data_IF_561786408514
#
_entry.id   IF_561786408514
#
_cell.length_a   1.000
_cell.length_b   1.000
_cell.length_c   1.000
_cell.angle_alpha   90.00
_cell.angle_beta   90.00
_cell.angle_gamma   90.00
#
_symmetry.space_group_name_H-M   'P 1'
#
loop_
_entity.id
_entity.type
_entity.pdbx_description
1 polymer ?
#
# COMPACT_ATOMS: atom_id res chain seq x y z
N UNK A 1 -6.45 15.32 -54.48
CA UNK A 1 -5.36 16.08 -54.37
C UNK A 1 -5.49 16.14 -52.57
N UNK A 2 -4.82 15.71 -51.73
CA UNK A 2 -5.07 15.25 -50.36
C UNK A 2 -4.69 16.73 -49.61
N UNK A 3 -4.86 17.95 -49.04
CA UNK A 3 -4.82 18.76 -48.61
C UNK A 3 -4.37 18.52 -46.99
N UNK A 4 -3.25 18.16 -46.30
CA UNK A 4 -2.87 18.16 -45.37
C UNK A 4 -3.39 19.39 -44.73
N UNK A 5 -4.30 19.50 -43.30
CA UNK A 5 -4.60 20.39 -42.71
C UNK A 5 -3.62 20.89 -41.73
N UNK A 6 -2.87 21.88 -41.96
CA UNK A 6 -1.84 22.65 -40.75
C UNK A 6 -2.38 22.62 -39.75
N UNK A 7 -2.07 21.77 -38.63
CA UNK A 7 -2.37 21.91 -37.17
C UNK A 7 -1.94 23.16 -36.84
N UNK A 8 -2.84 24.54 -36.81
CA UNK A 8 -2.19 25.86 -36.17
C UNK A 8 -1.77 25.38 -35.17
N UNK A 9 -0.50 25.88 -34.34
CA UNK A 9 -0.25 26.00 -33.44
C UNK A 9 -0.19 26.96 -32.89
N UNK A 10 -1.38 26.98 -31.70
CA UNK A 10 -2.27 28.08 -31.18
C UNK A 10 -0.95 28.69 -30.39
N UNK A 11 -0.25 29.84 -30.59
CA UNK A 11 0.42 30.71 -29.47
C UNK A 11 -0.19 30.31 -28.01
N UNK A 12 0.65 29.87 -27.60
CA UNK A 12 -0.06 29.63 -26.09
C UNK A 12 0.35 30.64 -25.59
N UNK A 13 -0.50 31.14 -25.08
CA UNK A 13 -0.84 32.85 -23.96
C UNK A 13 -0.09 32.17 -22.65
N UNK A 14 0.90 33.13 -22.30
CA UNK A 14 1.39 32.54 -20.92
C UNK A 14 0.31 32.38 -19.88
N UNK A 15 0.28 31.14 -19.43
CA UNK A 15 -0.69 30.72 -17.95
C UNK A 15 -0.20 31.48 -17.24
N UNK A 16 -1.29 32.48 -16.74
CA UNK A 16 -0.66 33.65 -15.71
C UNK A 16 0.04 32.61 -14.06
N UNK A 17 -0.68 31.48 -13.74
CA UNK A 17 -0.67 30.71 -12.54
C UNK A 17 0.54 30.05 -12.95
N UNK A 18 1.49 29.43 -14.24
CA UNK A 18 2.78 28.74 -14.58
C UNK A 18 3.31 28.16 -13.11
N UNK A 19 4.14 29.60 -12.92
CA UNK A 19 4.83 29.49 -11.60
C UNK A 19 4.61 29.36 -10.17
N UNK A 20 2.95 29.46 -9.90
CA UNK A 20 2.64 28.94 -8.54
C UNK A 20 2.79 27.70 -8.64
N UNK A 21 2.96 27.33 -7.22
CA UNK A 21 2.95 26.37 -6.40
C UNK A 21 2.27 25.80 -5.10
N UNK A 22 1.57 25.20 -5.16
CA UNK A 22 -0.04 24.02 -4.91
C UNK A 22 0.89 23.26 -4.05
N UNK A 23 1.15 23.69 -2.67
CA UNK A 23 1.96 22.87 -1.66
C UNK A 23 1.00 21.75 -0.59
N UNK A 24 0.99 20.68 -0.12
CA UNK A 24 1.23 20.29 0.97
C UNK A 24 1.90 20.57 2.28
N UNK A 25 1.59 21.50 3.29
CA UNK A 25 2.39 21.79 4.21
C UNK A 25 3.51 20.52 4.53
N UNK A 26 3.15 19.79 4.76
CA UNK A 26 4.14 18.75 4.76
C UNK A 26 5.50 18.18 4.03
N UNK A 27 5.21 18.75 2.87
CA UNK A 27 6.02 18.74 1.86
C UNK A 27 7.59 19.71 1.99
N UNK A 28 6.99 20.62 2.79
CA UNK A 28 8.60 21.55 3.30
C UNK A 28 9.37 21.10 4.57
N UNK A 29 8.81 20.29 5.31
CA UNK A 29 9.28 19.31 6.72
C UNK A 29 9.24 20.55 7.81
N UNK A 30 8.43 21.30 7.81
CA UNK A 30 8.68 22.87 8.62
C UNK A 30 9.38 23.97 8.53
N UNK A 31 9.54 24.13 7.27
CA UNK A 31 9.97 25.04 6.63
C UNK A 31 8.63 26.38 5.97
N UNK A 32 8.80 27.63 6.54
CA UNK A 32 8.01 28.69 5.59
C UNK A 32 7.60 28.45 4.00
N UNK A 33 6.78 28.71 3.14
CA UNK A 33 7.09 29.19 2.02
C UNK A 33 8.53 30.08 1.41
N UNK A 34 8.72 29.32 0.53
CA UNK A 34 10.16 29.28 -0.09
C UNK A 34 10.20 30.58 -1.13
N UNK A 35 9.16 31.22 -1.58
CA UNK A 35 8.46 32.25 -2.60
C UNK A 35 7.57 32.59 -2.49
N UNK A 36 6.89 33.96 -2.71
CA UNK A 36 5.58 34.59 -3.26
C UNK A 36 4.46 33.43 -3.87
N UNK A 37 4.87 32.43 -4.61
CA UNK A 37 4.40 31.83 -5.69
C UNK A 37 4.00 29.97 -4.99
N UNK A 38 4.50 30.43 -3.64
CA UNK A 38 4.30 28.83 -2.83
C UNK A 38 3.21 29.34 -2.25
N UNK A 39 1.75 27.96 -2.01
CA UNK A 39 0.68 28.42 -1.14
C UNK A 39 0.91 26.73 -0.90
N UNK A 40 0.92 26.96 0.98
CA UNK A 40 1.27 25.63 1.77
C UNK A 40 -0.52 24.93 2.04
N UNK A 41 -0.55 23.93 2.09
CA UNK A 41 -2.00 23.70 2.87
C UNK A 41 -1.87 22.73 3.77
N UNK A 42 -3.00 22.09 4.82
CA UNK A 42 -2.63 21.51 5.56
C UNK A 42 -3.06 20.27 5.33
N UNK A 43 -3.70 19.84 4.15
CA UNK A 43 -4.28 18.44 3.46
C UNK A 43 -4.31 18.41 2.16
N UNK A 44 -4.39 17.13 1.63
CA UNK A 44 -4.47 16.83 0.48
C UNK A 44 -6.13 17.11 -0.43
N UNK A 45 -7.17 17.37 0.97
CA UNK A 45 -8.39 17.58 0.15
C UNK A 45 -8.14 19.37 -0.29
N UNK A 46 -8.05 20.03 0.39
CA UNK A 46 -8.29 21.18 0.37
C UNK A 46 -7.23 21.69 -0.93
N UNK A 47 -6.19 20.96 -0.70
CA UNK A 47 -4.99 20.95 -2.17
C UNK A 47 -5.71 20.95 -3.14
N UNK A 48 -6.13 19.53 -3.69
CA UNK A 48 -7.03 19.84 -4.63
C UNK A 48 -8.05 20.70 -4.74
N UNK A 49 -9.26 20.88 -3.90
CA UNK A 49 -10.21 21.95 -4.15
C UNK A 49 -9.49 23.10 -5.22
N UNK A 50 -8.54 23.38 -3.78
CA UNK A 50 -7.52 24.84 -4.84
C UNK A 50 -6.93 24.63 -6.11
N UNK A 51 -6.47 23.62 -6.42
CA UNK A 51 -5.58 22.58 -7.60
C UNK A 51 -6.79 22.76 -8.85
N UNK A 52 -8.40 22.44 -8.85
CA UNK A 52 -9.26 22.64 -9.48
C UNK A 52 -9.26 24.07 -9.97
N UNK A 53 -8.95 25.16 -9.51
CA UNK A 53 -8.86 26.28 -10.00
C UNK A 53 -7.70 26.86 -11.04
N UNK A 54 -6.59 25.94 -10.58
CA UNK A 54 -5.12 26.73 -11.49
C UNK A 54 -5.22 26.04 -13.00
N UNK A 55 -4.49 26.31 -13.28
CA UNK A 55 -4.48 26.00 -15.27
C UNK A 55 -2.89 25.10 -15.69
N UNK A 56 -1.86 26.12 -15.13
CA UNK A 56 -0.66 25.68 -15.59
C UNK A 56 0.43 25.57 -13.63
N UNK A 57 -0.21 25.69 -12.65
CA UNK A 57 0.75 25.59 -11.65
C UNK A 57 1.41 23.74 -11.40
N UNK A 58 2.01 23.63 -10.87
CA UNK A 58 2.41 22.69 -9.96
C UNK A 58 1.86 22.60 -8.81
N UNK A 59 1.30 21.19 -8.57
CA UNK A 59 0.99 20.96 -7.67
C UNK A 59 1.12 19.16 -7.10
N UNK A 60 2.01 19.17 -5.63
CA UNK A 60 2.32 18.63 -4.72
C UNK A 60 1.79 18.06 -3.90
N UNK A 61 1.42 17.62 -3.56
CA UNK A 61 0.74 16.19 -2.55
C UNK A 61 1.78 15.92 -2.00
N UNK A 62 1.20 15.24 -0.49
CA UNK A 62 2.14 14.51 0.46
C UNK A 62 1.49 13.07 0.84
N UNK A 63 2.08 12.01 0.50
CA UNK A 63 2.11 10.55 0.77
C UNK A 63 2.49 10.08 1.97
N UNK A 64 1.93 9.73 3.07
CA UNK A 64 2.21 9.15 4.28
C UNK A 64 1.75 7.66 4.84
N UNK A 65 0.78 7.32 4.30
CA UNK A 65 0.26 6.11 4.46
C UNK A 65 -0.21 5.12 3.25
N UNK A 66 0.04 4.05 2.88
CA UNK A 66 -1.09 3.36 2.05
C UNK A 66 -2.72 3.52 1.41
N UNK A 67 -3.32 3.70 3.03
CA UNK A 67 -4.88 4.29 2.82
C UNK A 67 -4.90 5.27 1.82
N UNK A 68 -3.86 6.41 1.91
CA UNK A 68 -4.48 7.35 0.56
C UNK A 68 -3.97 7.28 -0.67
N UNK A 69 -3.69 5.97 -0.82
CA UNK A 69 -3.06 5.64 -2.48
C UNK A 69 -4.13 5.83 -3.34
N UNK A 70 -5.45 5.45 -3.25
CA UNK A 70 -6.77 5.21 -3.89
C UNK A 70 -7.24 6.47 -4.03
N UNK A 71 -7.77 7.27 -3.03
CA UNK A 71 -8.24 8.70 -2.90
C UNK A 71 -7.07 9.69 -3.79
N UNK A 72 -5.98 9.50 -3.38
CA UNK A 72 -4.59 10.26 -4.07
C UNK A 72 -5.04 10.46 -5.13
N UNK A 73 -5.00 9.00 -6.18
CA UNK A 73 -4.85 8.82 -7.51
C UNK A 73 -6.28 8.47 -7.59
N UNK A 74 -7.73 9.38 -7.55
CA UNK A 74 -8.92 9.80 -7.96
C UNK A 74 -8.74 11.47 -7.99
N UNK A 75 -7.99 12.09 -7.22
CA UNK A 75 -7.57 13.30 -7.27
C UNK A 75 -7.12 13.57 -8.25
N UNK A 76 -5.76 12.84 -8.77
CA UNK A 76 -4.86 13.45 -9.66
C UNK A 76 -5.56 12.95 -10.85
N UNK A 77 -6.61 12.11 -11.42
CA UNK A 77 -6.96 11.30 -12.40
C UNK A 77 -8.52 12.24 -12.92
N UNK A 78 -8.88 13.08 -11.74
CA UNK A 78 -9.67 14.03 -12.27
C UNK A 78 -8.85 15.40 -12.32
N UNK A 79 -8.31 15.81 -11.16
CA UNK A 79 -7.22 17.21 -12.18
C UNK A 79 -6.55 17.02 -13.68
N UNK A 80 -6.12 15.92 -13.77
CA UNK A 80 -5.53 15.52 -14.91
C UNK A 80 -6.57 15.39 -16.47
N UNK A 81 -7.73 15.11 -16.29
CA UNK A 81 -8.82 15.23 -16.77
C UNK A 81 -9.31 16.47 -16.99
N UNK A 82 -9.61 17.25 -15.61
CA UNK A 82 -10.82 18.20 -15.79
C UNK A 82 -9.61 19.65 -16.16
N UNK A 83 -8.23 19.72 -16.07
CA UNK A 83 -7.16 20.96 -16.05
C UNK A 83 -6.45 20.54 -17.22
N UNK A 84 -6.10 19.54 -17.91
CA UNK A 84 -5.44 19.26 -19.03
C UNK A 84 -3.53 18.82 -18.99
N UNK A 85 -3.20 18.92 -19.96
CA UNK A 85 -1.89 18.63 -20.06
C UNK A 85 -0.66 19.57 -19.37
N UNK A 86 -1.10 21.06 -19.08
CA UNK A 86 -0.22 22.13 -18.34
C UNK A 86 0.24 21.67 -17.23
N UNK A 87 -0.88 21.59 -16.47
CA UNK A 87 -0.43 21.24 -15.05
C UNK A 87 0.54 20.20 -14.95
N UNK A 88 1.14 20.38 -13.88
CA UNK A 88 2.43 19.34 -12.86
C UNK A 88 1.67 19.01 -11.33
N UNK A 89 1.56 17.78 -12.12
CA UNK A 89 1.24 16.47 -10.45
C UNK A 89 2.27 16.41 -9.73
N UNK A 90 2.52 16.51 -9.25
CA UNK A 90 3.67 15.43 -8.15
C UNK A 90 3.11 15.00 -6.89
N UNK A 91 3.51 13.80 -6.63
CA UNK A 91 3.55 12.77 -5.15
C UNK A 91 4.79 12.91 -4.65
N UNK A 92 5.05 13.25 -3.48
CA UNK A 92 6.06 13.49 -2.17
C UNK A 92 5.46 12.33 -1.42
N UNK A 93 6.65 11.75 -1.44
CA UNK A 93 6.41 10.27 -0.58
C UNK A 93 6.93 10.60 0.57
N UNK A 94 6.86 10.50 2.28
CA UNK A 94 7.56 11.19 3.31
C UNK A 94 7.81 9.83 3.93
N UNK A 95 6.86 8.95 3.60
CA UNK A 95 7.51 7.78 4.65
C UNK A 95 7.79 6.46 3.55
N UNK A 96 8.67 5.45 3.73
CA UNK A 96 8.63 4.36 2.85
C UNK A 96 7.71 3.22 3.06
N UNK A 97 6.52 3.78 2.09
CA UNK A 97 5.00 3.30 2.04
C UNK A 97 4.59 2.92 0.51
N UNK A 98 5.20 3.54 -0.42
CA UNK A 98 4.89 3.32 -1.85
C UNK A 98 5.25 1.89 -2.51
N UNK A 99 4.49 1.42 -3.00
CA UNK A 99 4.77 0.24 -3.85
C UNK A 99 5.20 0.58 -5.30
N UNK A 100 6.11 -0.24 -6.45
CA UNK A 100 6.56 -0.14 -7.23
C UNK A 100 5.43 0.06 -8.25
N UNK A 101 4.05 -0.51 -7.37
CA UNK A 101 2.44 -1.04 -8.47
C UNK A 101 1.25 0.74 -8.25
N UNK A 102 1.64 1.05 -6.82
CA UNK A 102 1.12 2.08 -6.73
C UNK A 102 1.66 3.31 -7.19
N UNK A 103 3.17 3.60 -7.07
CA UNK A 103 3.80 4.72 -7.91
C UNK A 103 3.49 4.67 -9.76
N UNK A 104 3.28 3.41 -10.59
CA UNK A 104 2.71 2.82 -11.64
C UNK A 104 1.41 3.26 -11.89
N UNK A 105 0.67 3.26 -10.75
CA UNK A 105 -1.11 3.78 -10.86
C UNK A 105 -1.35 5.25 -10.39
N UNK A 106 -0.43 5.77 -10.16
CA UNK A 106 -0.28 7.21 -9.47
C UNK A 106 0.17 7.95 -10.83
N UNK A 107 1.22 7.49 -11.64
CA UNK A 107 1.57 7.86 -13.20
C UNK A 107 0.55 7.69 -13.91
N UNK A 108 0.01 6.52 -14.20
CA UNK A 108 -1.27 6.30 -15.19
C UNK A 108 -1.82 6.98 -14.68
N UNK A 109 -2.65 7.08 -13.49
CA UNK A 109 -3.68 8.34 -13.36
C UNK A 109 -3.37 10.24 -13.59
N UNK A 110 -2.16 10.25 -13.99
CA UNK A 110 -1.55 11.50 -14.36
C UNK A 110 -0.91 12.42 -14.00
N UNK A 111 -0.31 11.53 -13.05
CA UNK A 111 1.31 12.43 -12.29
C UNK A 111 2.27 12.48 -12.67
N UNK A 112 2.93 13.79 -13.09
CA UNK A 112 4.67 13.95 -13.62
C UNK A 112 5.15 12.97 -13.01
N UNK A 113 5.48 13.00 -11.93
CA UNK A 113 6.28 12.42 -11.10
C UNK A 113 6.67 12.11 -9.57
N UNK A 114 6.61 10.85 -9.82
CA UNK A 114 6.80 10.47 -7.77
C UNK A 114 8.27 11.04 -7.26
N UNK A 115 8.02 11.69 -6.11
CA UNK A 115 9.47 12.08 -5.30
C UNK A 115 9.31 10.87 -4.30
N UNK A 116 10.39 10.13 -4.19
CA UNK A 116 10.28 8.91 -3.31
C UNK A 116 10.98 9.88 -1.78
N UNK A 117 10.92 8.72 -1.00
CA UNK A 117 11.05 9.38 0.39
C UNK A 117 12.54 9.28 0.94
N UNK A 118 13.66 8.63 0.08
CA UNK A 118 14.53 8.48 0.18
C UNK A 118 15.75 9.78 -0.26
N UNK A 119 14.74 10.49 -0.84
CA UNK A 119 14.86 11.92 -1.31
C UNK A 119 15.01 13.07 -0.44
N UNK A 120 15.96 13.31 -0.08
CA UNK A 120 15.87 15.14 1.06
C UNK A 120 14.95 15.96 0.32
N UNK A 121 14.88 17.18 1.21
CA UNK A 121 14.32 18.29 0.49
C UNK A 121 14.64 19.01 -0.67
N UNK A 122 16.48 19.22 -0.19
CA UNK A 122 17.01 19.78 -1.23
C UNK A 122 17.03 18.92 -2.56
N UNK A 123 16.56 17.60 -2.47
CA UNK A 123 16.35 16.60 -3.62
C UNK A 123 14.94 16.67 -4.50
N UNK A 124 13.97 16.93 -3.23
CA UNK A 124 12.65 17.30 -3.49
C UNK A 124 12.43 18.34 -4.41
N UNK A 125 13.08 19.46 -4.08
CA UNK A 125 13.04 20.98 -4.51
C UNK A 125 13.81 21.06 -5.94
N UNK A 126 14.80 20.15 -6.47
CA UNK A 126 15.72 20.19 -7.72
C UNK A 126 14.60 19.69 -8.39
N UNK A 127 13.72 18.52 -7.94
CA UNK A 127 12.36 17.94 -8.39
C UNK A 127 11.59 18.99 -9.00
N UNK A 128 10.77 19.57 -8.23
CA UNK A 128 9.79 20.16 -8.51
C UNK A 128 10.66 21.28 -9.60
N UNK A 129 11.62 22.01 -9.28
CA UNK A 129 11.87 22.40 -10.81
C UNK A 129 12.23 21.52 -11.75
N UNK A 130 12.66 20.82 -11.56
CA UNK A 130 12.79 19.75 -13.10
C UNK A 130 11.67 19.32 -14.02
N UNK A 131 10.72 19.84 -13.14
CA UNK A 131 8.71 19.41 -13.96
C UNK A 131 8.59 20.63 -14.37
N UNK A 132 9.21 22.07 -14.55
CA UNK A 132 8.63 23.73 -15.10
C UNK A 132 8.91 23.40 -16.63
N UNK A 133 7.91 24.06 -17.31
CA UNK A 133 7.68 23.66 -18.77
C UNK A 133 7.36 22.40 -19.32
N UNK A 134 7.21 21.27 -18.47
CA UNK A 134 7.05 19.86 -18.78
C UNK A 134 5.01 19.69 -19.42
N UNK A 135 4.73 19.51 -20.64
CA UNK A 135 3.71 19.29 -21.00
C UNK A 135 3.14 17.49 -20.63
N UNK A 136 2.41 17.47 -20.23
CA UNK A 136 1.37 16.05 -19.71
C UNK A 136 1.10 15.15 -21.24
N UNK A 137 1.69 14.46 -21.64
CA UNK A 137 1.27 13.73 -23.15
C UNK A 137 0.99 12.82 -23.25
N UNK A 138 1.16 11.67 -21.77
CA UNK A 138 0.71 10.09 -21.70
C UNK A 138 -1.04 10.56 -21.92
N UNK A 139 -1.71 9.57 -22.44
CA UNK A 139 -2.83 8.81 -22.32
C UNK A 139 -3.43 8.58 -20.99
N UNK A 140 -4.73 9.31 -21.06
CA UNK A 140 -5.28 8.67 -19.37
C UNK A 140 -6.66 8.06 -19.93
N UNK A 141 -7.00 7.13 -19.60
CA UNK A 141 -8.08 6.50 -19.62
C UNK A 141 -9.32 7.28 -19.09
N UNK A 142 -10.54 7.93 -19.43
CA UNK A 142 -11.55 8.53 -19.02
C UNK A 142 -12.01 8.05 -17.88
N UNK A 143 -12.08 6.71 -17.74
CA UNK A 143 -13.01 5.79 -16.12
C UNK A 143 -11.57 5.23 -15.30
N UNK A 144 -11.78 6.36 -14.08
CA UNK A 144 -10.78 5.47 -13.17
C UNK A 144 -10.85 4.12 -13.15
N UNK A 145 -12.38 3.69 -12.89
CA UNK A 145 -11.99 2.07 -12.50
C UNK A 145 -11.21 0.92 -13.37
N UNK A 146 -10.95 1.40 -14.68
CA UNK A 146 -9.64 1.07 -15.34
C UNK A 146 -8.66 0.70 -15.28
N UNK A 147 -8.09 2.48 -14.51
CA UNK A 147 -6.81 2.36 -13.72
C UNK A 147 -6.59 1.57 -12.35
N UNK A 148 -7.83 1.56 -11.73
CA UNK A 148 -7.95 0.86 -10.45
C UNK A 148 -7.82 -0.51 -10.66
N UNK A 149 -8.35 -1.38 -11.65
CA UNK A 149 -8.24 -2.85 -12.10
C UNK A 149 -6.95 -2.85 -12.23
N UNK A 150 -6.12 -2.33 -13.05
CA UNK A 150 -4.65 -2.60 -12.55
C UNK A 150 -3.68 -2.79 -11.48
N UNK A 151 -4.33 -2.18 -10.20
CA UNK A 151 -3.94 -1.91 -9.34
C UNK A 151 -4.85 -3.27 -7.69
N UNK A 152 -5.98 -3.36 -8.57
CA UNK A 152 -6.90 -4.59 -7.47
C UNK A 152 -6.47 -5.98 -8.27
N UNK A 153 -5.86 -6.55 -8.15
CA UNK A 153 -5.64 -8.10 -8.66
C UNK A 153 -5.94 -8.82 -7.23
N UNK A 154 -6.38 -8.58 -5.96
CA UNK A 154 -6.63 -9.31 -4.81
C UNK A 154 -7.16 -8.49 -3.98
N UNK A 155 -8.57 -7.63 -3.11
CA UNK A 155 -9.03 -7.56 -2.69
C UNK A 155 -9.22 -8.27 -0.83
N UNK A 156 -8.54 -9.52 -0.94
CA UNK A 156 -8.28 -10.39 0.17
C UNK A 156 -7.41 -9.93 0.76
N UNK A 157 -7.49 -10.12 2.27
CA UNK A 157 -6.41 -9.81 3.19
C UNK A 157 -6.23 -10.88 4.34
N UNK A 158 -5.60 -11.67 4.84
CA UNK A 158 -5.25 -12.12 5.59
C UNK A 158 -5.69 -13.71 5.31
N UNK A 159 -6.63 -14.53 6.53
CA UNK A 159 -6.42 -15.91 5.85
C UNK A 159 -7.37 -16.07 5.48
N UNK A 160 -7.33 -17.14 4.29
CA UNK A 160 -8.17 -17.35 3.59
C UNK A 160 -8.20 -19.32 3.27
N UNK A 161 -9.36 -19.81 2.93
CA UNK A 161 -9.04 -21.13 2.76
C UNK A 161 -8.53 -21.64 1.65
N UNK A 162 -7.85 -23.20 1.73
CA UNK A 162 -7.06 -23.31 0.91
C UNK A 162 -7.55 -23.03 -0.75
N UNK A 163 -8.92 -23.26 -0.71
CA UNK A 163 -9.45 -23.49 -2.34
C UNK A 163 -9.56 -21.66 -2.46
N UNK A 164 -9.82 -20.87 -1.86
CA UNK A 164 -10.23 -19.48 -2.02
C UNK A 164 -8.62 -19.32 -2.65
N UNK A 165 -7.83 -19.46 -1.19
CA UNK A 165 -6.43 -18.76 -1.63
C UNK A 165 -5.79 -19.60 -3.38
N UNK A 166 -6.14 -20.90 -3.41
CA UNK A 166 -5.08 -20.98 -4.67
C UNK A 166 -6.09 -20.90 -5.77
N UNK A 167 -6.94 -19.98 -5.57
CA UNK A 167 -8.18 -19.83 -6.58
C UNK A 167 -7.41 -18.47 -7.12
N UNK A 168 -7.32 -17.02 -5.83
CA UNK A 168 -7.19 -15.82 -5.85
C UNK A 168 -6.08 -16.17 -6.46
N UNK A 169 -4.81 -16.36 -6.50
CA UNK A 169 -3.62 -16.58 -6.66
C UNK A 169 -3.68 -16.85 -8.09
N UNK A 170 -4.21 -17.57 -8.42
CA UNK A 170 -4.02 -18.44 -9.87
C UNK A 170 -4.94 -17.08 -10.87
N UNK A 171 -5.94 -16.58 -10.41
CA UNK A 171 -6.43 -15.64 -11.22
C UNK A 171 -5.36 -14.46 -11.21
N UNK A 172 -4.66 -13.99 -9.82
CA UNK A 172 -4.05 -13.05 -10.01
C UNK A 172 -2.73 -13.43 -11.23
N UNK A 173 -2.23 -14.30 -11.12
CA UNK A 173 -1.15 -15.20 -11.87
C UNK A 173 -1.46 -14.94 -13.42
N UNK A 174 -2.98 -15.12 -14.12
CA UNK A 174 -3.54 -15.18 -15.43
C UNK A 174 -4.46 -13.64 -15.58
N UNK A 175 -4.19 -13.07 -15.10
CA UNK A 175 -4.58 -11.66 -14.90
C UNK A 175 -3.57 -10.95 -16.38
N UNK A 176 -3.99 -10.87 -17.24
CA UNK A 176 -3.62 -10.00 -18.24
C UNK A 176 -2.98 -8.63 -18.16
N UNK A 177 -3.85 -7.89 -17.13
CA UNK A 177 -3.85 -6.40 -16.95
C UNK A 177 -2.52 -6.21 -15.93
N UNK A 178 -2.36 -7.75 -15.51
CA UNK A 178 -0.88 -6.91 -14.45
C UNK A 178 0.09 -7.08 -15.51
N UNK A 179 1.12 -6.21 -14.64
CA UNK A 179 2.42 -6.27 -15.39
C UNK A 179 3.13 -8.22 -15.03
N UNK A 180 3.72 -8.13 -16.23
CA UNK A 180 3.92 -9.55 -17.00
C UNK A 180 5.26 -10.35 -16.18
N UNK A 181 5.95 -9.19 -15.25
CA UNK A 181 6.94 -9.74 -13.69
C UNK A 181 6.59 -8.88 -12.39
N UNK A 182 7.10 -9.43 -11.40
CA UNK A 182 6.73 -8.96 -10.04
C UNK A 182 5.31 -9.06 -9.35
N UNK A 183 4.53 -10.14 -9.87
CA UNK A 183 2.74 -9.97 -9.27
C UNK A 183 3.25 -10.31 -8.00
N UNK A 184 4.20 -11.37 -6.99
CA UNK A 184 4.15 -11.36 -5.85
C UNK A 184 5.39 -12.39 -5.26
N UNK A 185 5.06 -12.64 -4.25
CA UNK A 185 6.29 -13.81 -3.85
C UNK A 185 5.12 -14.65 -2.84
N UNK A 186 5.38 -16.14 -3.41
CA UNK A 186 4.55 -17.09 -2.14
C UNK A 186 5.64 -17.49 -1.65
N UNK A 187 5.35 -17.79 -0.49
CA UNK A 187 6.24 -18.72 0.34
C UNK A 187 5.78 -19.41 1.38
N UNK A 188 5.57 -20.62 1.42
CA UNK A 188 5.71 -21.69 2.27
C UNK A 188 6.45 -22.03 3.60
N UNK A 189 6.11 -21.60 4.79
CA UNK A 189 6.63 -21.83 6.02
C UNK A 189 6.33 -23.08 6.91
N UNK A 190 7.65 -23.71 7.11
CA UNK A 190 7.39 -24.98 8.13
C UNK A 190 7.31 -24.37 9.91
N UNK A 191 6.40 -24.67 10.27
CA UNK A 191 7.13 -24.60 11.92
C UNK A 191 7.85 -25.15 12.72
N UNK A 192 8.43 -24.88 13.67
CA UNK A 192 9.63 -25.39 14.22
C UNK A 192 8.53 -26.78 14.93
N UNK A 193 9.45 -27.76 15.48
CA UNK A 193 8.20 -28.91 16.01
C UNK A 193 7.38 -28.65 17.23
N UNK A 194 8.03 -27.65 18.31
CA UNK A 194 7.42 -27.04 19.01
C UNK A 194 6.02 -26.31 19.06
N UNK A 195 5.94 -25.73 17.76
CA UNK A 195 4.57 -24.84 16.93
C UNK A 195 3.83 -25.59 16.22
N UNK A 196 2.21 -25.72 16.41
CA UNK A 196 1.47 -26.00 15.45
C UNK A 196 1.23 -24.95 14.51
N UNK A 197 0.81 -25.13 13.06
CA UNK A 197 0.74 -24.20 11.86
C UNK A 197 -0.56 -23.05 12.33
N UNK A 198 -1.33 -24.21 13.19
CA UNK A 198 -2.87 -22.57 13.49
C UNK A 198 -2.05 -21.77 14.75
N UNK A 199 -1.09 -21.99 15.27
CA UNK A 199 -0.47 -21.33 16.23
C UNK A 199 0.23 -20.33 15.52
N UNK A 200 0.65 -21.22 14.89
CA UNK A 200 1.94 -19.72 14.11
C UNK A 200 0.98 -19.19 13.06
N UNK A 201 -0.32 -19.57 12.65
CA UNK A 201 -1.20 -18.99 11.67
C UNK A 201 -1.92 -17.42 12.86
N UNK A 202 -1.92 -17.53 14.47
CA UNK A 202 -2.35 -16.70 15.06
C UNK A 202 -1.67 -15.29 15.07
N UNK A 203 -0.62 -15.61 14.53
CA UNK A 203 0.87 -14.87 15.07
C UNK A 203 0.99 -13.64 13.46
N UNK A 204 0.80 -14.55 12.33
CA UNK A 204 0.58 -13.83 11.14
C UNK A 204 -0.83 -13.02 11.10
N UNK A 205 -0.31 -11.61 11.01
CA UNK A 205 -1.30 -10.60 11.23
C UNK A 205 -0.91 -9.55 10.34
N UNK A 206 -0.96 -9.25 8.63
CA UNK A 206 -0.88 -8.75 7.66
C UNK A 206 -2.03 -7.55 7.79
N UNK A 207 -1.23 -6.56 7.70
CA UNK A 207 -1.39 -4.95 7.75
C UNK A 207 -2.30 -4.85 6.24
N UNK A 208 -1.99 -4.96 4.95
CA UNK A 208 -2.49 -5.05 3.81
C UNK A 208 -2.61 -5.50 3.25
N UNK A 209 -3.95 -4.95 2.20
CA UNK A 209 -4.74 -5.76 0.89
C UNK A 209 -3.98 -6.34 0.26
N UNK A 210 -4.03 -7.85 -0.43
CA UNK A 210 -3.23 -8.58 -1.29
C UNK A 210 -2.46 -9.37 -0.73
N UNK A 211 -2.16 -9.04 0.96
CA UNK A 211 -1.01 -10.46 1.56
C UNK A 211 -2.63 -10.94 2.16
N UNK A 212 -2.29 -12.56 1.43
CA UNK A 212 -3.59 -13.91 1.81
C UNK A 212 -2.56 -14.69 2.43
N UNK A 213 -2.97 -15.54 3.36
CA UNK A 213 -2.16 -16.27 3.95
C UNK A 213 -3.20 -17.60 3.89
N UNK A 214 -3.26 -19.08 3.68
CA UNK A 214 -3.43 -20.43 3.95
C UNK A 214 -2.85 -21.43 4.83
N UNK A 215 -3.21 -22.25 5.44
CA UNK A 215 -2.53 -23.63 6.05
C UNK A 215 -3.31 -25.07 5.42
N UNK A 216 -2.47 -25.95 5.36
CA UNK A 216 -2.28 -27.02 5.27
C UNK A 216 -1.12 -27.47 4.84
N UNK A 217 -1.21 -29.38 4.96
CA UNK A 217 -0.37 -30.10 4.95
C UNK A 217 0.81 -29.77 5.83
N UNK A 218 0.52 -29.13 7.32
CA UNK A 218 1.36 -28.67 8.04
C UNK A 218 2.45 -27.58 7.83
N UNK A 219 1.75 -27.14 7.13
CA UNK A 219 3.00 -25.69 6.05
C UNK A 219 1.59 -24.26 6.62
N UNK A 220 2.29 -22.89 6.43
CA UNK A 220 1.88 -22.04 6.59
C UNK A 220 2.16 -21.18 5.22
N UNK A 221 0.85 -20.85 4.33
CA UNK A 221 1.31 -20.70 3.14
C UNK A 221 1.22 -19.02 3.09
N UNK A 222 1.83 -18.21 2.73
CA UNK A 222 1.96 -16.92 2.21
C UNK A 222 1.67 -16.28 0.64
N UNK A 223 0.61 -15.69 0.11
CA UNK A 223 1.38 -14.85 -0.86
C UNK A 223 1.59 -13.11 -0.33
N UNK A 224 2.29 -12.56 -0.92
CA UNK A 224 2.72 -10.98 -0.55
C UNK A 224 2.40 -10.63 -1.76
N UNK A 225 1.49 -10.11 -1.96
CA UNK A 225 1.58 -9.16 -3.62
C UNK A 225 2.25 -8.45 -3.46
N UNK A 226 2.79 -8.11 -5.09
CA UNK A 226 3.81 -7.05 -5.50
C UNK A 226 5.07 -6.72 -4.71
N UNK A 227 5.31 -7.93 -3.68
CA UNK A 227 6.96 -7.79 -2.86
C UNK A 227 8.02 -8.55 -3.88
N UNK A 228 8.63 -7.68 -3.49
CA UNK A 228 10.23 -8.45 -4.45
C UNK A 228 10.70 -8.96 -3.41
N UNK A 229 11.74 -10.34 -3.94
CA UNK A 229 12.51 -11.39 -3.31
C UNK A 229 13.28 -10.43 -1.94
N UNK A 230 13.93 -9.57 -2.47
CA UNK A 230 14.73 -9.33 -1.71
C UNK A 230 14.03 -8.39 0.06
N UNK A 231 12.79 -7.88 -0.39
CA UNK A 231 12.18 -7.35 0.27
C UNK A 231 12.03 -8.45 1.63
N UNK A 232 11.27 -9.79 1.23
CA UNK A 232 10.43 -10.74 1.94
C UNK A 232 11.44 -10.86 3.30
N UNK A 233 12.53 -10.81 3.59
CA UNK A 233 12.52 -10.70 5.13
C UNK A 233 11.83 -9.70 5.80
N UNK A 234 12.26 -8.93 5.14
CA UNK A 234 11.51 -7.24 5.34
C UNK A 234 10.19 -7.12 5.65
N UNK A 235 9.36 -7.97 4.78
CA UNK A 235 8.00 -8.21 4.66
C UNK A 235 7.37 -9.14 5.65
N UNK A 236 8.21 -10.00 5.81
CA UNK A 236 7.94 -10.90 6.77
C UNK A 236 8.11 -10.70 8.36
N UNK A 237 8.81 -9.91 8.72
CA UNK A 237 9.27 -8.90 9.93
C UNK A 237 8.08 -8.10 10.65
N UNK A 238 7.49 -7.28 9.83
CA UNK A 238 6.23 -6.98 9.64
C UNK A 238 4.93 -7.20 10.16
N UNK A 239 4.97 -8.22 9.41
CA UNK A 239 3.75 -9.28 9.50
C UNK A 239 3.64 -10.19 10.83
N UNK A 240 4.60 -10.27 11.17
CA UNK A 240 5.40 -11.63 12.61
C UNK A 240 5.51 -10.45 13.84
N UNK A 241 5.53 -10.57 14.58
CA UNK A 241 5.69 -9.82 16.02
C UNK A 241 6.73 -10.35 16.32
N UNK A 242 6.87 -11.35 16.15
CA UNK A 242 7.96 -12.44 16.66
C UNK A 242 9.62 -12.84 15.26
N UNK A 243 10.91 -12.45 15.40
CA UNK A 243 11.35 -13.35 15.03
C UNK A 243 11.14 -14.30 14.10
N UNK A 244 11.11 -14.63 12.45
CA UNK A 244 10.60 -15.10 11.96
C UNK A 244 11.45 -16.74 12.07
N UNK A 245 12.33 -16.77 12.58
CA UNK A 245 13.65 -18.24 11.95
C UNK A 245 12.95 -18.78 14.17
N UNK A 246 12.58 -18.19 14.58
CA UNK A 246 12.03 -18.61 16.24
C UNK A 246 10.66 -19.45 16.10
N UNK A 247 10.03 -19.06 14.83
CA UNK A 247 8.34 -19.69 14.47
C UNK A 247 9.48 -20.47 13.58
N UNK A 248 9.56 -20.07 12.91
CA UNK A 248 9.44 -21.20 11.53
C UNK A 248 10.95 -21.80 11.23
N UNK A 249 10.94 -23.75 11.60
CA UNK A 249 12.30 -24.00 10.74
C UNK A 249 13.18 -24.45 9.53
N UNK A 250 12.15 -23.82 8.35
CA UNK A 250 12.15 -24.39 7.00
C UNK A 250 11.19 -23.53 6.21
N UNK A 251 12.24 -22.18 5.20
CA UNK A 251 10.66 -21.66 4.38
C UNK A 251 11.11 -22.33 2.27
N UNK A 252 10.46 -22.43 1.82
CA UNK A 252 10.16 -22.70 0.52
C UNK A 252 9.44 -21.25 -0.05
N UNK A 253 10.10 -20.47 -1.40
CA UNK A 253 9.72 -19.46 -1.63
C UNK A 253 10.02 -19.76 -3.56
N UNK A 254 8.25 -18.94 -3.92
CA UNK A 254 8.85 -18.96 -5.65
C UNK A 254 8.20 -17.77 -5.79
N UNK A 255 9.09 -17.24 -6.60
CA UNK A 255 8.96 -15.37 -7.11
C UNK A 255 8.87 -14.85 -8.31
N UNK A 256 8.52 -15.88 -9.30
CA UNK A 256 8.60 -15.98 -10.89
C UNK A 256 7.32 -16.53 -10.85
N UNK A 257 6.22 -15.77 -12.14
CA UNK A 257 5.11 -16.26 -12.20
C UNK A 257 4.80 -17.42 -12.78
N UNK A 258 5.61 -18.70 -13.45
CA UNK A 258 5.98 -19.72 -13.80
C UNK A 258 5.88 -20.55 -12.70
N UNK A 259 6.88 -20.50 -11.61
CA UNK A 259 7.03 -21.42 -10.36
C UNK A 259 5.73 -20.75 -9.63
N UNK A 260 5.04 -20.09 -9.39
CA UNK A 260 3.86 -20.08 -8.47
C UNK A 260 3.24 -20.55 -9.35
N UNK A 261 2.82 -20.31 -10.32
CA UNK A 261 1.93 -21.34 -11.26
C UNK A 261 2.22 -22.63 -11.36
N UNK A 262 3.65 -23.11 -11.47
CA UNK A 262 3.44 -25.01 -11.03
C UNK A 262 3.12 -25.29 -9.93
N UNK A 263 3.71 -24.32 -8.27
CA UNK A 263 3.45 -24.63 -7.48
C UNK A 263 1.85 -24.30 -7.38
N UNK A 264 1.11 -24.10 -7.83
CA UNK A 264 0.01 -23.95 -7.07
C UNK A 264 -1.05 -25.24 -7.69
N UNK A 265 -0.78 -25.35 -8.37
CA UNK A 265 -0.85 -27.37 -9.16
C UNK A 265 -0.49 -28.13 -8.59
N UNK A 266 0.72 -28.53 -7.67
CA UNK A 266 0.95 -29.31 -6.72
C UNK A 266 0.19 -29.22 -5.45
N UNK A 267 -0.06 -27.97 -4.63
CA UNK A 267 -0.83 -27.72 -3.80
C UNK A 267 -2.36 -27.73 -4.17
N UNK A 268 -2.83 -27.86 -4.92
CA UNK A 268 -4.34 -28.42 -5.29
C UNK A 268 -4.31 -30.27 -5.24
N UNK A 269 -3.25 -30.74 -5.31
CA UNK A 269 -3.23 -31.54 -5.26
C UNK A 269 -3.30 -32.18 -3.63
N UNK A 270 -3.14 -31.28 -2.41
CA UNK A 270 -3.58 -31.80 -1.13
C UNK A 270 -4.71 -32.09 -1.43
N UNK A 271 -4.97 -33.20 -0.28
CA UNK A 271 -5.84 -33.71 0.06
C UNK A 271 -7.01 -32.75 1.53
N UNK A 272 -8.71 -32.17 1.09
CA UNK A 272 -8.89 -31.42 2.21
C UNK A 272 -9.39 -32.19 3.54
N UNK A 273 -8.52 -33.29 3.62
CA UNK A 273 -8.66 -33.47 5.76
C UNK A 273 -7.57 -33.13 5.60
N UNK A 274 -6.52 -32.40 4.67
CA UNK A 274 -5.40 -31.84 5.62
C UNK A 274 -5.01 -30.38 5.27
N UNK A 275 -6.38 -29.65 4.87
CA UNK A 275 -6.73 -28.01 4.98
C UNK A 275 -7.04 -27.67 6.61
N UNK A 276 -6.04 -27.04 7.15
CA UNK A 276 -6.33 -26.67 8.43
C UNK A 276 -7.43 -25.44 8.56
N UNK A 277 -7.38 -25.41 9.10
CA UNK A 277 -8.35 -24.22 9.98
C UNK A 277 -7.97 -23.78 11.57
N UNK A 278 -7.94 -22.06 10.95
CA UNK A 278 -7.79 -21.06 11.70
C UNK A 278 -8.58 -21.63 13.31
N UNK A 279 -7.51 -22.07 14.28
CA UNK A 279 -8.04 -22.08 15.77
C UNK A 279 -9.30 -21.25 16.59
N UNK A 280 -10.60 -21.87 16.75
CA UNK A 280 -11.69 -20.98 17.23
C UNK A 280 -10.97 -19.88 17.72
N UNK A 281 -11.24 -18.26 17.48
CA UNK A 281 -11.08 -17.36 18.11
C UNK A 281 -11.97 -17.95 19.42
N UNK A 282 -11.20 -17.59 20.60
CA UNK A 282 -12.03 -17.36 21.74
C UNK A 282 -12.02 -16.34 22.30
N UNK A 283 -13.17 -15.79 21.78
CA UNK A 283 -13.55 -13.96 22.31
C UNK A 283 -13.71 -14.14 23.67
N UNK A 284 -12.44 -14.55 24.12
CA UNK A 284 -12.26 -13.89 25.58
C UNK A 284 -11.13 -12.78 25.56
N UNK A 285 -11.35 -11.65 25.42
CA UNK A 285 -11.27 -10.29 25.39
C UNK A 285 -10.94 -9.65 26.71
N UNK A 286 -9.81 -10.86 27.04
CA UNK A 286 -8.89 -10.59 28.16
C UNK A 286 -7.39 -10.41 27.52
N UNK A 287 -7.13 -9.01 27.83
CA UNK A 287 -5.40 -8.65 27.07
C UNK A 287 -4.86 -9.54 28.21
N UNK A 288 -4.21 -10.23 27.09
CA UNK A 288 -3.12 -11.35 28.03
C UNK A 288 -1.76 -10.50 28.56
N UNK A 289 -1.60 -9.14 28.61
CA UNK A 289 -0.53 -8.47 29.02
C UNK A 289 -1.26 -7.69 29.27
N UNK A 290 -1.38 -7.49 31.14
CA UNK A 290 -1.33 -6.28 31.74
C UNK A 290 -0.26 -4.93 31.32
N UNK A 291 0.25 -4.83 30.49
CA UNK A 291 0.61 -4.04 30.05
C UNK A 291 0.60 -3.32 28.23
N UNK A 292 0.82 -1.83 28.36
CA UNK A 292 0.68 -0.85 27.65
C UNK A 292 1.99 -0.14 27.01
N UNK A 293 1.88 -0.13 25.88
CA UNK A 293 3.48 0.69 25.52
C UNK A 293 3.33 1.95 24.61
N UNK A 294 3.93 2.68 25.99
CA UNK A 294 3.96 4.18 25.95
C UNK A 294 5.13 5.23 25.18
N UNK A 295 4.98 4.04 23.80
CA UNK A 295 6.14 4.54 22.97
C UNK A 295 7.22 4.84 23.34
N UNK A 296 7.64 4.50 24.32
CA UNK A 296 8.96 4.70 24.95
C UNK A 296 9.57 2.77 25.89
N UNK A 297 8.49 2.36 26.90
CA UNK A 297 8.77 1.28 27.56
C UNK A 297 7.41 0.77 27.59
N UNK A 298 7.63 -0.69 27.59
CA UNK A 298 6.55 -1.32 28.50
C UNK A 298 6.07 -0.99 29.90
N UNK A 299 5.08 -0.43 30.20
CA UNK A 299 4.00 0.04 31.92
C UNK A 299 3.05 -1.54 32.08
N UNK A 300 3.29 -1.71 32.84
CA UNK A 300 2.29 -2.49 33.44
C UNK A 300 1.07 -1.76 34.23
N UNK A 301 0.02 -2.11 34.12
CA UNK A 301 -1.09 -1.25 34.71
C UNK A 301 -1.56 -2.20 36.11
N UNK A 302 -1.31 -1.54 37.14
CA UNK A 302 -1.24 -2.10 38.28
C UNK A 302 -3.22 -2.46 38.27
N UNK A 303 -3.39 -3.45 39.05
CA UNK A 303 -4.93 -3.77 38.94
C UNK A 303 -5.31 -3.42 40.71
N UNK A 304 -6.69 -2.80 40.68
CA UNK A 304 -6.87 -2.55 42.33
C UNK A 304 -7.32 -3.79 43.09
N UNK A 305 -6.36 -4.86 44.02
CA UNK A 305 -6.76 -5.89 44.84
C UNK A 305 -7.90 -5.00 45.92
N UNK A 306 -9.29 -5.10 46.16
CA UNK A 306 -9.74 -5.10 46.83
C UNK A 306 -9.72 -6.19 47.84
N UNK A 307 -9.61 -5.72 49.61
CA UNK A 307 -9.63 -7.26 50.28
C UNK A 307 -10.54 -7.27 51.00
N UNK A 308 -11.48 -7.42 50.78
CA UNK A 308 -12.55 -7.47 51.16
C UNK A 308 -14.21 -8.01 50.02
N UNK A 309 -14.28 -9.65 50.12
CA UNK A 309 -15.65 -9.74 49.41
C UNK A 309 -16.99 -9.11 49.63
N UNK A 310 -18.05 -8.78 49.42
CA UNK A 310 -19.32 -8.67 49.86
C UNK A 310 -20.06 -9.07 49.43
N UNK A 311 -19.58 -10.43 50.31
CA UNK A 311 -20.39 -11.47 50.32
C UNK A 311 -20.61 -11.70 51.91
N UNK A 312 -21.48 -11.51 52.43
CA UNK A 312 -22.55 -12.16 53.92
C UNK A 312 -22.65 -10.24 54.81
N UNK A 313 -23.51 -9.75 54.56
CA UNK A 313 -24.34 -9.13 55.60
C UNK A 313 -25.54 -10.29 55.48
N UNK A 314 -25.63 -11.10 56.32
CA UNK A 314 -27.05 -11.63 56.39
C UNK A 314 -27.88 -10.64 57.58
N UNK A 315 -28.67 -9.96 56.76
CA UNK A 315 -29.59 -8.80 58.30
C UNK A 315 -30.95 -9.99 58.74
N UNK A 316 -30.23 -9.98 59.78
CA UNK A 316 -31.72 -10.72 60.94
C UNK A 316 -33.05 -9.50 60.66
#
# INVERSE_FOLDING_TARGET
IWTLVQSEEAEIQPRSDEKRILSNVAVLEGAPPLSEHWQLFNNNEVLFNEARTAQAATVVFSLQQNAQIEPLARSIHTLRRQRGSAMKILVRENTASLRATDERLLLACGANMVIPWNAPLSRCLTMIESVQGQKFSRYVPEDITTLLSMTQPLKLRGFQKWDVFCNAVNNMMNNPLLPAHGKGVLVALRPVPGIRVEQALTLCRPNRTGDIMTIGGNRLVLFLSFCRINDLDTALNHIFPLPTGDIFSNRMVWFEDDQISAELVQMRLLAPEQWGMPLPLTQNSKPVINAEHDGRHWRRIPEPMRLLDDAVERSS
#
